data_IF_887277795298
#
_entry.id   IF_887277795298
#
_cell.length_a   1.000
_cell.length_b   1.000
_cell.length_c   1.000
_cell.angle_alpha   90.00
_cell.angle_beta   90.00
_cell.angle_gamma   90.00
#
_symmetry.space_group_name_H-M   'P 1'
#
loop_
_entity.id
_entity.type
_entity.pdbx_description
1 polymer ?
#
# COMPACT_ATOMS: atom_id res chain seq x y z
N UNK A 1 26.67 -5.09 -7.07
CA UNK A 1 26.67 -3.99 -6.43
C UNK A 1 25.57 -3.66 -6.47
N UNK A 2 25.38 -2.60 -5.92
CA UNK A 2 24.22 -2.34 -4.41
C UNK A 2 24.34 -0.65 -4.86
N UNK A 3 23.33 -0.72 -5.82
CA UNK A 3 22.62 0.65 -6.65
C UNK A 3 22.21 1.87 -5.44
N UNK A 4 23.22 2.81 -5.32
CA UNK A 4 22.74 3.56 -4.25
C UNK A 4 21.99 5.45 -4.98
N UNK A 5 21.41 6.37 -3.85
CA UNK A 5 20.63 7.47 -4.33
C UNK A 5 21.44 7.78 -5.35
N UNK A 6 22.69 8.42 -5.15
CA UNK A 6 23.15 9.34 -6.29
C UNK A 6 23.89 8.88 -7.43
N UNK A 7 23.85 7.18 -7.56
CA UNK A 7 23.69 6.60 -8.96
C UNK A 7 22.60 6.73 -9.53
N UNK A 8 21.57 7.16 -9.11
CA UNK A 8 19.89 6.52 -9.91
C UNK A 8 19.76 8.44 -10.02
N UNK A 9 19.95 9.16 -9.21
CA UNK A 9 19.80 10.33 -9.53
C UNK A 9 20.66 11.54 -10.19
N UNK A 10 22.02 11.02 -10.43
CA UNK A 10 22.85 10.92 -11.09
C UNK A 10 23.68 12.77 -10.74
N UNK A 11 23.10 13.19 -9.72
CA UNK A 11 23.53 14.43 -9.73
C UNK A 11 22.01 15.45 -9.08
N UNK A 12 21.00 15.10 -9.71
CA UNK A 12 19.90 15.61 -10.05
C UNK A 12 18.85 15.37 -8.42
N UNK A 13 18.49 16.22 -7.44
CA UNK A 13 17.53 16.28 -6.83
C UNK A 13 15.91 16.40 -7.35
N UNK A 14 15.60 15.45 -6.73
CA UNK A 14 13.96 16.08 -7.42
C UNK A 14 13.35 16.87 -6.32
N UNK A 15 12.35 17.94 -7.18
CA UNK A 15 12.17 19.42 -6.77
C UNK A 15 10.15 18.67 -6.78
N UNK A 16 10.16 18.22 -7.40
CA UNK A 16 8.47 18.31 -7.57
C UNK A 16 7.77 16.32 -7.75
N UNK A 17 6.59 16.30 -7.55
CA UNK A 17 6.16 14.81 -7.71
C UNK A 17 6.60 14.40 -8.88
N UNK A 18 6.76 14.71 -10.35
CA UNK A 18 7.08 14.43 -11.39
C UNK A 18 8.44 13.48 -11.01
N UNK A 19 9.46 14.55 -10.71
CA UNK A 19 10.87 13.96 -10.78
C UNK A 19 10.59 13.07 -9.57
N UNK A 20 9.68 12.44 -8.33
CA UNK A 20 9.75 11.04 -7.52
C UNK A 20 9.23 10.40 -8.83
N UNK A 21 8.17 10.42 -9.17
CA UNK A 21 7.52 9.37 -10.19
C UNK A 21 8.80 9.12 -11.01
N UNK A 22 9.28 9.98 -11.93
CA UNK A 22 10.36 9.21 -12.89
C UNK A 22 11.12 8.96 -12.40
N UNK A 23 11.83 8.94 -10.49
CA UNK A 23 12.47 8.32 -10.12
C UNK A 23 12.45 7.00 -9.57
N UNK A 24 10.91 7.34 -9.10
CA UNK A 24 10.20 5.35 -9.34
C UNK A 24 10.28 4.81 -10.20
N UNK A 25 9.64 5.27 -11.39
CA UNK A 25 10.06 4.37 -12.55
C UNK A 25 11.44 3.77 -13.12
N UNK A 26 12.37 4.61 -12.99
CA UNK A 26 14.00 4.35 -13.04
C UNK A 26 14.12 2.97 -11.99
N UNK A 27 13.62 2.98 -10.56
CA UNK A 27 13.72 2.26 -9.32
C UNK A 27 13.19 0.91 -10.62
N UNK A 28 11.78 0.90 -10.44
CA UNK A 28 10.76 0.29 -11.09
C UNK A 28 11.70 -0.77 -12.20
N UNK A 29 12.30 0.08 -13.03
CA UNK A 29 12.79 -1.15 -13.85
C UNK A 29 13.82 -1.73 -13.84
N UNK A 30 14.27 -1.84 -12.35
CA UNK A 30 15.19 -2.85 -12.04
C UNK A 30 14.59 -4.55 -11.42
N UNK A 31 13.85 -4.61 -11.93
CA UNK A 31 12.57 -6.02 -11.13
C UNK A 31 11.66 -5.49 -10.04
N UNK A 32 11.13 -6.44 -9.43
CA UNK A 32 10.13 -6.87 -8.92
C UNK A 32 10.44 -6.47 -7.09
N UNK A 33 9.51 -6.11 -6.83
CA UNK A 33 10.49 -5.19 -5.44
C UNK A 33 11.36 -6.19 -4.22
N UNK A 34 11.12 -7.77 -4.32
CA UNK A 34 12.55 -8.71 -3.55
C UNK A 34 13.68 -8.37 -4.65
N UNK A 35 14.15 -7.88 -5.89
CA UNK A 35 15.13 -7.67 -6.88
C UNK A 35 15.60 -6.26 -6.40
N UNK A 36 14.52 -5.17 -6.22
CA UNK A 36 14.86 -4.08 -5.71
C UNK A 36 15.62 -3.95 -4.70
N UNK A 37 14.90 -4.73 -3.62
CA UNK A 37 15.53 -5.08 -2.18
C UNK A 37 16.80 -5.44 -1.91
N UNK A 38 17.30 -6.35 -2.64
CA UNK A 38 18.36 -6.64 -2.98
C UNK A 38 19.73 -5.85 -3.50
N UNK A 39 18.98 -5.36 -4.99
CA UNK A 39 19.49 -4.38 -5.81
C UNK A 39 20.10 -2.81 -4.99
N UNK A 40 19.38 -2.72 -4.49
CA UNK A 40 19.38 -1.31 -3.68
C UNK A 40 19.74 -0.75 -2.84
N UNK A 41 20.40 0.64 -2.24
CA UNK A 41 20.55 0.37 -1.11
C UNK A 41 19.55 0.75 0.08
N UNK A 42 19.45 0.55 1.39
CA UNK A 42 18.47 0.45 1.90
C UNK A 42 17.58 2.03 2.17
N UNK A 43 18.72 3.12 1.81
CA UNK A 43 18.08 4.03 1.70
C UNK A 43 17.13 4.57 0.72
N UNK A 44 17.54 3.95 -0.38
CA UNK A 44 16.56 4.32 -2.17
C UNK A 44 15.47 3.45 -1.65
N UNK A 45 15.65 2.21 -1.41
CA UNK A 45 14.52 1.25 -1.19
C UNK A 45 13.34 2.00 -0.37
N UNK A 46 13.57 2.22 1.01
CA UNK A 46 12.86 2.79 1.94
C UNK A 46 12.23 4.32 0.69
N UNK A 47 13.24 5.19 0.59
CA UNK A 47 12.22 5.94 -0.57
C UNK A 47 11.27 5.29 -1.78
N UNK A 48 11.47 4.59 -2.24
CA UNK A 48 11.01 4.05 -3.02
C UNK A 48 9.95 3.68 -2.69
N UNK A 49 9.53 2.62 -1.28
CA UNK A 49 8.47 2.32 -0.76
C UNK A 49 6.94 3.66 -0.58
N UNK A 50 8.49 4.91 0.26
CA UNK A 50 7.53 6.11 0.23
C UNK A 50 6.82 6.79 -1.02
N UNK A 51 7.51 7.07 -1.80
CA UNK A 51 7.47 7.39 -3.11
C UNK A 51 5.90 6.64 -3.29
N UNK A 52 6.11 5.33 -3.44
CA UNK A 52 5.07 4.74 -4.26
C UNK A 52 3.76 4.50 -3.27
N UNK A 53 3.89 4.40 -1.92
CA UNK A 53 2.62 4.57 -1.07
C UNK A 53 2.04 5.75 -1.19
N UNK A 54 2.89 6.79 -1.37
CA UNK A 54 1.93 8.07 -1.20
C UNK A 54 1.34 8.28 -2.62
N UNK A 55 1.84 7.60 -3.47
CA UNK A 55 1.76 8.13 -5.20
C UNK A 55 0.21 7.06 -5.34
N UNK A 56 0.32 5.88 -4.92
CA UNK A 56 -1.04 5.03 -4.89
C UNK A 56 -2.22 5.76 -3.72
N UNK A 57 -1.61 5.57 -2.94
CA UNK A 57 -2.68 6.24 -1.93
C UNK A 57 -3.36 7.95 -2.23
N UNK A 58 -2.45 8.75 -3.03
CA UNK A 58 -3.15 9.41 -3.49
C UNK A 58 -4.02 9.65 -4.47
N UNK A 59 -4.02 8.64 -5.26
CA UNK A 59 -4.54 8.21 -6.51
C UNK A 59 -6.25 7.32 -6.25
N UNK A 60 -5.88 6.38 -5.39
CA UNK A 60 -6.79 5.31 -5.17
C UNK A 60 -7.04 4.94 -3.84
N UNK A 61 -6.47 5.54 -3.29
CA UNK A 61 -6.23 5.51 -1.64
C UNK A 61 -5.45 3.94 -1.20
N UNK A 62 -5.89 4.01 -0.14
CA UNK A 62 -5.98 2.68 0.86
C UNK A 62 -5.93 1.19 -0.19
N UNK A 63 -7.06 1.43 -0.66
CA UNK A 63 -8.06 0.30 -1.41
C UNK A 63 -6.30 -0.39 -2.39
N UNK A 64 -6.63 0.70 -2.96
CA UNK A 64 -5.33 0.28 -4.49
C UNK A 64 -4.08 0.14 -4.14
N UNK A 65 -3.45 0.28 -2.74
CA UNK A 65 -2.19 -0.43 -3.08
C UNK A 65 -2.86 -1.95 -1.78
N UNK A 66 -3.71 -2.37 -0.80
CA UNK A 66 -4.61 -3.66 -0.37
C UNK A 66 -5.19 -4.29 -1.86
N UNK A 67 -5.59 -3.66 -2.69
CA UNK A 67 -5.87 -4.55 -3.93
C UNK A 67 -4.99 -4.56 -4.51
N UNK A 68 -3.74 -3.76 -5.06
CA UNK A 68 -2.74 -3.98 -6.59
C UNK A 68 -1.73 -4.13 -5.78
N UNK A 69 -1.26 -3.24 -4.85
CA UNK A 69 0.18 -3.34 -4.53
C UNK A 69 0.36 -4.11 -3.41
N UNK A 70 0.09 -5.18 -2.89
CA UNK A 70 0.53 -6.04 -1.80
C UNK A 70 1.48 -6.18 -1.07
N UNK A 71 2.56 -6.06 -2.31
CA UNK A 71 4.23 -6.18 -2.01
C UNK A 71 4.38 -5.15 -0.76
N UNK A 72 3.99 -4.16 -1.26
CA UNK A 72 4.22 -2.78 -0.30
C UNK A 72 3.89 -2.67 1.04
N UNK A 73 2.78 -3.73 1.12
CA UNK A 73 2.05 -3.73 2.59
C UNK A 73 2.91 -3.78 3.92
N UNK A 74 3.94 -4.83 3.48
CA UNK A 74 4.43 -5.02 4.71
C UNK A 74 5.61 -4.16 5.45
N UNK A 75 5.88 -3.10 4.31
CA UNK A 75 6.62 -1.98 4.63
C UNK A 75 6.59 -0.78 5.26
N UNK A 76 4.91 -0.27 4.84
CA UNK A 76 4.88 0.59 4.84
C UNK A 76 4.94 1.62 6.64
N UNK A 77 4.29 0.57 7.39
CA UNK A 77 4.40 1.00 8.65
C UNK A 77 5.23 1.62 9.21
N UNK A 78 6.58 0.79 8.45
CA UNK A 78 8.35 1.35 9.37
C UNK A 78 8.61 2.44 8.45
N UNK A 79 8.29 2.02 7.30
CA UNK A 79 8.53 3.14 6.32
C UNK A 79 8.33 4.84 6.56
N UNK A 80 7.07 4.87 6.66
CA UNK A 80 6.20 6.24 6.34
C UNK A 80 7.11 7.11 7.72
N UNK A 81 6.62 6.67 9.17
CA UNK A 81 7.55 7.69 10.17
C UNK A 81 8.61 7.78 9.67
N UNK A 82 9.68 7.16 9.04
CA UNK A 82 11.17 7.70 8.54
C UNK A 82 10.88 9.03 8.13
N UNK A 83 9.87 9.22 6.91
CA UNK A 83 9.68 10.41 6.11
C UNK A 83 8.56 11.83 7.01
N UNK A 84 8.14 11.77 8.19
CA UNK A 84 7.99 12.30 8.90
C UNK A 84 6.43 12.08 8.39
N UNK A 85 6.09 11.28 8.11
CA UNK A 85 4.93 10.97 7.71
C UNK A 85 4.18 10.02 9.09
N UNK A 86 3.87 9.84 10.05
CA UNK A 86 3.47 9.98 10.98
C UNK A 86 1.81 9.56 10.92
N UNK A 87 1.57 10.59 10.78
CA UNK A 87 -0.24 10.36 10.51
C UNK A 87 -0.78 9.46 9.67
N UNK A 88 -0.01 9.26 8.45
CA UNK A 88 -0.57 8.36 7.16
C UNK A 88 -0.10 6.96 7.89
N UNK A 89 0.77 6.63 8.61
CA UNK A 89 1.31 5.39 9.38
C UNK A 89 -0.25 5.20 10.03
N UNK A 90 -0.46 6.13 11.21
CA UNK A 90 -1.63 5.41 12.13
C UNK A 90 -2.40 5.42 11.39
N UNK A 91 -2.89 6.02 10.21
CA UNK A 91 -4.18 5.30 9.35
C UNK A 91 -4.02 3.91 8.78
N UNK A 92 -3.12 3.88 8.37
CA UNK A 92 -2.51 2.71 7.50
C UNK A 92 -2.88 1.31 8.66
N UNK A 93 -2.21 1.42 9.69
CA UNK A 93 -2.19 0.89 10.95
C UNK A 93 -3.74 0.57 11.55
N UNK A 94 -4.50 1.75 11.24
CA UNK A 94 -5.79 1.43 11.68
C UNK A 94 -6.99 0.53 10.29
N UNK A 95 -6.33 0.68 9.28
CA UNK A 95 -7.20 -0.27 8.06
C UNK A 95 -6.33 -1.64 8.06
N UNK A 96 -5.17 -1.80 8.26
CA UNK A 96 -4.47 -2.94 8.39
C UNK A 96 -4.92 -3.97 9.45
N UNK A 97 -5.31 -3.54 10.60
CA UNK A 97 -6.18 -3.59 12.17
C UNK A 97 -7.69 -4.30 11.74
N UNK A 98 -8.34 -4.03 10.48
CA UNK A 98 -9.85 -4.51 10.09
C UNK A 98 -9.78 -5.71 9.48
N UNK A 99 -8.68 -6.44 9.28
CA UNK A 99 -8.32 -7.71 8.71
C UNK A 99 -8.10 -8.69 10.14
N UNK A 100 -8.74 -9.69 9.73
CA UNK A 100 -8.62 -10.86 10.81
C UNK A 100 -7.55 -11.72 10.85
N UNK A 101 -7.13 -11.38 12.22
CA UNK A 101 -5.83 -12.18 12.26
C UNK A 101 -5.09 -13.68 11.67
N UNK A 102 -6.46 -14.51 11.12
CA UNK A 102 -5.93 -15.28 9.65
C UNK A 102 -6.15 -14.83 8.49
N UNK A 103 -5.64 -13.84 8.00
CA UNK A 103 -5.50 -13.50 6.22
C UNK A 103 -3.91 -13.29 7.13
N UNK A 104 -3.61 -13.25 5.69
CA UNK A 104 -2.01 -13.12 5.67
C UNK A 104 -1.79 -12.23 4.72
N UNK A 105 -1.14 -11.07 4.05
CA UNK A 105 -0.81 -10.43 2.90
C UNK A 105 0.08 -11.00 1.96
N UNK A 106 -0.61 -12.01 1.61
CA UNK A 106 0.17 -12.58 0.19
C UNK A 106 -0.91 -13.16 -0.72
N UNK A 107 -0.70 -13.09 -1.84
CA UNK A 107 -1.20 -13.04 -3.16
C UNK A 107 -1.85 -14.60 -3.59
N UNK A 108 -2.70 -14.81 -2.70
CA UNK A 108 -3.41 -16.30 -2.62
C UNK A 108 -5.13 -15.92 -2.81
N UNK A 109 -5.82 -17.37 -2.88
CA UNK A 109 -7.11 -17.56 -2.91
C UNK A 109 -7.73 -16.93 -1.76
N UNK A 110 -7.24 -16.95 -0.26
CA UNK A 110 -7.37 -16.88 0.82
C UNK A 110 -7.73 -15.05 0.72
N UNK A 111 -6.65 -14.44 0.38
CA UNK A 111 -6.54 -12.95 0.49
C UNK A 111 -7.18 -12.59 -0.76
N UNK A 112 -7.12 -12.81 -1.93
CA UNK A 112 -8.78 -12.83 -3.04
C UNK A 112 -10.54 -12.85 -2.45
N UNK A 113 -10.46 -14.16 -1.77
CA UNK A 113 -11.61 -13.70 -0.67
C UNK A 113 -12.13 -12.93 -0.04
N UNK A 114 -10.80 -12.37 0.91
CA UNK A 114 -10.92 -11.20 1.68
C UNK A 114 -11.22 -9.76 1.35
N UNK A 115 -10.45 -9.75 0.27
CA UNK A 115 -10.46 -8.35 -0.63
C UNK A 115 -12.24 -8.20 -1.28
N UNK A 116 -12.22 -9.70 -2.22
CA UNK A 116 -13.88 -9.49 -2.48
C UNK A 116 -14.83 -9.33 -1.54
N UNK A 117 -14.79 -9.59 -0.38
CA UNK A 117 -15.71 -10.09 0.67
C UNK A 117 -15.63 -8.50 1.24
N UNK A 118 -14.04 -7.62 1.11
CA UNK A 118 -14.38 -6.11 1.97
C UNK A 118 -14.82 -5.18 0.68
N UNK A 119 -14.85 -5.37 -0.88
CA UNK A 119 -15.98 -4.52 -1.85
C UNK A 119 -17.06 -5.25 -1.67
N UNK A 120 -17.47 -6.61 -1.57
CA UNK A 120 -18.68 -6.95 -1.50
C UNK A 120 -19.52 -7.60 -0.45
N UNK A 121 -19.72 -7.56 0.62
CA UNK A 121 -20.16 -8.36 1.93
C UNK A 121 -21.09 -9.50 1.24
N UNK A 122 -21.97 -8.61 0.17
CA UNK A 122 -22.88 -10.21 -0.07
C UNK A 122 -22.78 -11.20 -1.10
N UNK A 123 -21.67 -11.02 -1.41
CA UNK A 123 -20.83 -12.03 -2.51
C UNK A 123 -20.42 -12.91 -1.31
N UNK A 124 -20.97 -14.29 -1.84
CA UNK A 124 -20.17 -15.56 -1.18
C UNK A 124 -19.02 -16.00 -1.63
N UNK A 125 -17.95 -15.79 -0.42
CA UNK A 125 -16.93 -16.35 -0.79
C UNK A 125 -16.16 -17.96 -0.10
N UNK A 126 -15.46 -18.28 -0.53
CA UNK A 126 -15.05 -19.50 -0.63
C UNK A 126 -14.70 -20.14 0.65
N UNK A 127 -14.30 -19.09 1.64
CA UNK A 127 -13.26 -19.03 2.65
C UNK A 127 -14.88 -19.03 3.94
N UNK A 128 -15.46 -20.12 4.46
CA UNK A 128 -16.78 -19.99 5.03
C UNK A 128 -16.27 -18.89 6.51
N UNK A 129 -15.34 -18.77 6.81
CA UNK A 129 -14.87 -17.73 8.31
C UNK A 129 -15.52 -16.78 7.80
N UNK A 130 -15.11 -15.95 6.51
CA UNK A 130 -15.52 -14.80 6.04
C UNK A 130 -16.90 -14.48 5.48
N UNK A 131 -17.75 -15.62 5.53
CA UNK A 131 -19.21 -15.54 5.18
C UNK A 131 -19.69 -15.16 6.37
N UNK A 132 -19.17 -16.06 7.81
CA UNK A 132 -19.71 -15.81 9.30
C UNK A 132 -19.72 -14.21 9.69
N UNK A 133 -18.71 -13.37 8.98
CA UNK A 133 -18.68 -12.03 9.48
C UNK A 133 -20.01 -11.58 8.85
N UNK A 134 -21.11 -10.56 10.34
CA UNK A 134 -21.99 -10.36 9.93
C UNK A 134 -21.51 -8.23 9.35
N UNK A 135 -22.47 -7.76 8.64
CA UNK A 135 -22.38 -6.26 8.43
C UNK A 135 -22.26 -5.83 9.74
N UNK A 136 -22.33 -6.25 11.04
CA UNK A 136 -22.61 -5.64 11.94
C UNK A 136 -21.27 -6.21 12.52
N UNK A 137 -20.55 -7.00 12.38
CA UNK A 137 -18.74 -7.35 13.28
C UNK A 137 -17.54 -7.02 12.51
N UNK A 138 -17.59 -6.75 11.09
CA UNK A 138 -17.17 -6.06 11.07
C UNK A 138 -18.08 -4.66 10.02
N UNK A 139 -17.49 -3.64 10.70
CA UNK A 139 -18.30 -2.15 10.23
C UNK A 139 -17.67 -2.28 9.13
N UNK A 140 -18.43 -2.62 7.55
CA UNK A 140 -18.29 -2.52 6.38
C UNK A 140 -18.37 -0.91 5.98
N UNK A 141 -19.28 -0.45 6.86
CA UNK A 141 -19.61 1.24 6.69
C UNK A 141 -18.07 1.67 7.11
N UNK A 142 -16.90 1.60 7.95
CA UNK A 142 -15.92 1.89 8.73
C UNK A 142 -14.84 1.60 7.65
N UNK A 143 -14.92 0.39 7.16
CA UNK A 143 -14.42 0.12 5.86
C UNK A 143 -13.96 0.99 4.68
N UNK A 144 -15.37 0.75 4.12
CA UNK A 144 -15.90 1.88 3.18
C UNK A 144 -15.86 3.14 3.74
N UNK A 145 -16.07 3.54 4.51
CA UNK A 145 -15.80 5.01 5.09
C UNK A 145 -14.38 5.56 5.61
N UNK A 146 -13.48 4.32 6.21
CA UNK A 146 -11.95 4.93 6.43
C UNK A 146 -11.33 5.13 4.72
N UNK A 147 -12.03 4.31 3.67
CA UNK A 147 -11.09 4.21 2.54
C UNK A 147 -11.87 4.95 1.64
N UNK A 148 -13.37 5.70 1.90
CA UNK A 148 -13.53 6.45 1.53
C UNK A 148 -13.57 8.37 1.62
N UNK A 149 -14.00 8.57 3.15
CA UNK A 149 -14.41 9.66 3.74
C UNK A 149 -12.63 10.41 4.36
N UNK A 150 -11.43 9.71 4.19
CA UNK A 150 -10.64 10.05 3.74
C UNK A 150 -10.33 11.45 2.73
N UNK A 151 -10.96 11.33 2.32
CA UNK A 151 -11.46 12.50 1.44
C UNK A 151 -12.42 12.57 0.23
N UNK A 152 -12.93 13.77 -0.31
CA UNK A 152 -14.48 13.29 -1.51
C UNK A 152 -13.79 14.14 -2.27
N UNK A 153 -14.35 12.82 -3.57
CA UNK A 153 -13.95 13.88 -4.88
C UNK A 153 -14.26 15.04 -5.33
N UNK A 154 -13.14 15.98 -5.18
CA UNK A 154 -13.34 17.16 -5.94
C UNK A 154 -12.25 17.15 -6.80
N UNK A 155 -12.28 16.41 -7.68
CA UNK A 155 -11.93 16.83 -8.89
C UNK A 155 -13.06 17.59 -9.65
N UNK A 156 -13.05 18.61 -10.18
CA UNK A 156 -14.43 19.04 -11.16
C UNK A 156 -14.19 18.43 -12.13
#
# INVERSE_FOLDING_TARGET
MIIGLNEILNGKIPVDEMDLAGLSDKIWEIGGLGVIQEKVSPELFQLYIAINTIGNWQSDGWDGIISNQLELVPYISEVLPRFSLQHLQHVFDEVIAIFPDFITFEDNSLYCDMINFLHNIRLKVREERLNAYTQEALKPSFFIQLVREQFPFRCI
#
